data_IF_846575759569
#
_entry.id   IF_846575759569
#
_cell.length_a   1.000
_cell.length_b   1.000
_cell.length_c   1.000
_cell.angle_alpha   90.00
_cell.angle_beta   90.00
_cell.angle_gamma   90.00
#
_symmetry.space_group_name_H-M   'P 1'
#
loop_
_entity.id
_entity.type
_entity.pdbx_description
1 polymer ?
#
# COMPACT_ATOMS: atom_id res chain seq x y z
N UNK A 1 -4.92 17.31 -36.78
CA UNK A 1 -5.31 17.49 -35.03
C UNK A 1 -4.27 16.73 -34.56
N UNK A 2 -3.10 16.72 -34.16
CA UNK A 2 -2.56 15.98 -32.85
C UNK A 2 -3.17 16.02 -31.95
N UNK A 3 -3.91 14.75 -31.27
CA UNK A 3 -4.17 14.15 -30.04
C UNK A 3 -3.75 13.66 -29.50
N UNK A 4 -2.55 14.15 -28.63
CA UNK A 4 -1.64 13.46 -27.32
C UNK A 4 -2.55 12.29 -26.43
N UNK A 5 -1.68 11.22 -26.10
CA UNK A 5 -2.36 10.12 -25.10
C UNK A 5 -3.86 10.37 -24.21
N UNK A 6 -4.18 9.14 -24.81
CA UNK A 6 -5.31 8.31 -24.13
C UNK A 6 -5.71 7.25 -23.48
N UNK A 7 -5.15 7.61 -22.44
CA UNK A 7 -5.26 6.45 -21.23
C UNK A 7 -6.64 5.64 -20.95
N UNK A 8 -6.78 5.06 -21.57
CA UNK A 8 -8.49 4.05 -21.48
C UNK A 8 -8.36 2.97 -20.52
N UNK A 9 -9.60 3.60 -18.95
CA UNK A 9 -9.59 2.81 -18.16
C UNK A 9 -11.45 2.08 -18.48
N UNK A 10 -11.24 0.84 -18.36
CA UNK A 10 -12.59 -0.47 -18.46
C UNK A 10 -13.10 -1.13 -17.21
N UNK A 11 -14.17 -1.80 -17.19
CA UNK A 11 -14.52 -2.87 -16.34
C UNK A 11 -15.16 -4.09 -17.27
N UNK A 12 -14.48 -5.69 -16.84
CA UNK A 12 -15.06 -7.07 -16.87
C UNK A 12 -15.17 -7.49 -16.21
N UNK A 13 -15.92 -9.24 -16.12
CA UNK A 13 -15.14 -9.94 -15.07
C UNK A 13 -15.28 -11.28 -15.98
N UNK A 14 -15.41 -12.41 -15.57
CA UNK A 14 -15.16 -14.02 -15.03
C UNK A 14 -16.73 -14.41 -15.88
N UNK A 15 -16.81 -15.66 -16.36
CA UNK A 15 -18.57 -16.60 -16.27
C UNK A 15 -18.08 -17.69 -15.04
N UNK A 16 -18.86 -17.84 -14.61
CA UNK A 16 -19.20 -19.09 -13.95
C UNK A 16 -18.99 -20.40 -14.28
N UNK A 17 -18.84 -21.70 -14.36
CA UNK A 17 -18.37 -23.03 -14.91
C UNK A 17 -20.21 -23.11 -13.84
N UNK A 18 -20.81 -24.77 -14.69
CA UNK A 18 -21.90 -24.62 -14.43
C UNK A 18 -22.79 -25.71 -13.05
N UNK A 19 -22.24 -26.01 -12.38
CA UNK A 19 -22.75 -26.90 -10.96
C UNK A 19 -22.69 -25.97 -10.07
N UNK A 20 -23.53 -25.18 -9.48
CA UNK A 20 -24.36 -25.20 -8.10
C UNK A 20 -25.66 -24.40 -8.09
N UNK A 21 -26.53 -24.03 -7.26
CA UNK A 21 -27.96 -23.99 -7.65
C UNK A 21 -27.66 -22.81 -6.21
N UNK A 22 -27.87 -21.92 -6.71
CA UNK A 22 -27.76 -20.66 -5.68
C UNK A 22 -27.47 -19.24 -6.00
N UNK A 23 -28.83 -18.16 -5.93
CA UNK A 23 -29.09 -16.92 -6.27
C UNK A 23 -28.30 -15.84 -6.46
N UNK A 24 -28.30 -14.83 -7.35
CA UNK A 24 -27.73 -14.47 -8.61
C UNK A 24 -26.15 -13.70 -8.19
N UNK A 25 -25.60 -14.86 -8.93
CA UNK A 25 -24.28 -15.07 -9.12
C UNK A 25 -23.83 -13.79 -9.75
N UNK A 26 -22.84 -12.73 -9.98
CA UNK A 26 -22.32 -12.02 -10.75
C UNK A 26 -21.41 -13.05 -10.84
N UNK A 27 -21.50 -13.32 -12.64
CA UNK A 27 -20.19 -14.03 -13.06
C UNK A 27 -18.90 -14.02 -13.00
N UNK A 28 -19.14 -12.73 -12.60
CA UNK A 28 -17.84 -12.06 -12.98
C UNK A 28 -16.86 -11.30 -11.90
N UNK A 29 -15.44 -11.65 -11.86
CA UNK A 29 -14.59 -11.08 -10.26
C UNK A 29 -13.76 -9.95 -11.43
N UNK A 30 -14.13 -8.37 -11.29
CA UNK A 30 -13.49 -7.39 -11.62
C UNK A 30 -12.17 -7.06 -10.99
N UNK A 31 -10.99 -7.13 -11.41
CA UNK A 31 -9.69 -6.57 -11.19
C UNK A 31 -9.05 -5.24 -11.37
N UNK A 32 -8.76 -4.44 -10.76
CA UNK A 32 -7.57 -3.30 -10.74
C UNK A 32 -6.49 -3.59 -10.92
N UNK A 33 -5.72 -3.01 -11.78
CA UNK A 33 -4.41 -2.75 -12.56
C UNK A 33 -3.82 -1.82 -13.83
N UNK A 34 -3.92 -0.48 -13.12
CA UNK A 34 -2.78 0.53 -13.69
C UNK A 34 -1.32 0.34 -13.87
N UNK A 35 -1.10 -0.71 -13.73
CA UNK A 35 0.25 -0.29 -13.99
C UNK A 35 1.04 -1.35 -14.67
N UNK A 36 1.85 -0.64 -15.49
CA UNK A 36 2.43 -1.36 -16.87
C UNK A 36 3.98 -2.38 -16.52
N UNK A 37 4.85 -3.05 -16.67
CA UNK A 37 5.90 -3.67 -16.82
C UNK A 37 7.12 -2.79 -16.29
N UNK A 38 7.31 -1.60 -17.68
CA UNK A 38 7.52 -0.50 -17.47
C UNK A 38 7.07 0.99 -17.01
N UNK A 39 5.64 1.07 -16.74
CA UNK A 39 4.85 2.25 -16.12
C UNK A 39 4.52 1.95 -14.71
N UNK A 40 4.81 2.22 -13.29
CA UNK A 40 4.40 1.85 -12.13
C UNK A 40 3.62 3.50 -11.66
N UNK A 41 4.80 3.92 -11.27
CA UNK A 41 4.92 5.29 -10.72
C UNK A 41 4.40 6.70 -12.23
N UNK A 42 5.23 6.23 -12.76
CA UNK A 42 5.45 7.33 -14.58
C UNK A 42 3.75 6.62 -15.01
N UNK A 43 3.07 6.79 -14.59
CA UNK A 43 1.52 6.18 -15.26
C UNK A 43 0.86 7.24 -16.28
N UNK A 44 1.54 8.86 -16.44
CA UNK A 44 1.08 9.49 -17.02
C UNK A 44 1.73 8.92 -18.70
N UNK A 45 3.20 8.29 -18.61
CA UNK A 45 3.60 7.95 -19.81
C UNK A 45 3.27 6.08 -20.42
N UNK A 46 2.18 5.83 -19.85
CA UNK A 46 1.45 4.34 -20.58
C UNK A 46 1.82 4.59 -21.84
N UNK A 47 1.86 3.03 -22.26
CA UNK A 47 3.00 2.66 -23.59
C UNK A 47 1.30 2.55 -24.29
N UNK A 48 0.12 1.99 -23.28
CA UNK A 48 -0.68 1.70 -24.33
C UNK A 48 -1.69 2.78 -24.63
N UNK A 49 -2.32 2.29 -26.03
CA UNK A 49 -3.05 3.33 -26.76
C UNK A 49 -4.42 3.02 -26.53
N UNK A 50 -5.68 3.03 -26.96
CA UNK A 50 -6.73 3.74 -27.26
C UNK A 50 -7.50 4.24 -28.26
N UNK A 51 -7.62 4.09 -29.34
CA UNK A 51 -7.88 4.26 -31.02
C UNK A 51 -9.58 4.52 -31.21
N UNK A 52 -10.19 5.36 -31.14
CA UNK A 52 -11.41 5.76 -31.74
C UNK A 52 -11.45 5.44 -33.32
N UNK A 53 -12.50 4.23 -33.40
CA UNK A 53 -12.63 4.42 -35.55
C UNK A 53 -13.77 4.92 -35.46
N UNK A 54 -13.90 5.63 -36.98
CA UNK A 54 -15.05 5.66 -37.77
C UNK A 54 -15.98 4.75 -38.06
N UNK A 55 -16.88 4.85 -36.90
CA UNK A 55 -18.14 3.84 -36.80
C UNK A 55 -18.48 3.60 -34.96
N UNK A 56 -18.12 3.81 -34.60
CA UNK A 56 -17.94 4.14 -33.06
C UNK A 56 -17.79 2.52 -32.20
N UNK A 57 -16.51 2.09 -32.61
CA UNK A 57 -16.08 1.04 -31.99
C UNK A 57 -14.60 1.86 -31.77
N UNK A 58 -13.85 1.17 -30.54
CA UNK A 58 -12.51 1.61 -30.01
C UNK A 58 -11.41 0.37 -30.16
N UNK A 59 -10.45 0.65 -30.70
CA UNK A 59 -9.31 -0.20 -30.90
C UNK A 59 -8.26 0.01 -29.98
N UNK A 60 -7.91 -0.95 -29.25
CA UNK A 60 -6.93 -1.02 -28.11
C UNK A 60 -6.16 -1.75 -28.80
N UNK A 61 -4.55 -1.57 -28.51
CA UNK A 61 -2.87 -1.65 -29.41
C UNK A 61 -2.22 -1.80 -28.41
N UNK A 62 -1.12 -2.48 -28.34
CA UNK A 62 0.15 -2.61 -27.93
C UNK A 62 1.28 -1.66 -29.01
N UNK A 63 1.78 -1.00 -28.66
CA UNK A 63 3.19 -0.60 -29.12
C UNK A 63 4.29 -0.86 -29.18
N UNK A 64 4.45 -1.90 -28.01
CA UNK A 64 5.65 -2.64 -27.68
C UNK A 64 5.65 -4.28 -26.77
N UNK A 65 6.33 -5.40 -26.72
CA UNK A 65 6.43 -6.41 -26.08
C UNK A 65 6.08 -6.37 -24.46
N UNK A 66 5.29 -7.97 -24.27
CA UNK A 66 5.22 -8.25 -22.50
C UNK A 66 4.95 -7.21 -21.27
N UNK A 67 3.39 -6.70 -21.58
CA UNK A 67 3.04 -5.85 -20.01
C UNK A 67 1.82 -6.42 -19.47
N UNK A 68 2.19 -6.22 -17.75
CA UNK A 68 1.60 -6.18 -16.64
C UNK A 68 0.47 -5.27 -16.81
N UNK A 69 -1.13 -6.12 -16.58
CA UNK A 69 -2.59 -4.96 -17.00
C UNK A 69 -3.90 -5.35 -16.14
N UNK A 70 -4.52 -4.42 -15.20
CA UNK A 70 -5.93 -4.43 -15.52
C UNK A 70 -6.67 -3.53 -16.90
N UNK A 71 -7.54 -4.10 -17.47
CA UNK A 71 -8.05 -3.79 -17.98
C UNK A 71 -9.65 -3.89 -18.30
N UNK A 72 -10.65 -3.69 -17.70
CA UNK A 72 -11.08 -4.56 -17.80
C UNK A 72 -12.48 -4.04 -18.44
N UNK A 73 -12.37 -5.14 -19.79
CA UNK A 73 -13.19 -4.95 -20.93
C UNK A 73 -14.26 -6.13 -20.77
N UNK A 74 -15.51 -5.49 -21.42
CA UNK A 74 -16.79 -6.32 -21.99
C UNK A 74 -16.08 -6.65 -23.06
N UNK A 75 -15.45 -7.75 -23.41
CA UNK A 75 -14.99 -8.23 -25.02
C UNK A 75 -15.71 -9.34 -25.37
N UNK A 76 -16.37 -9.59 -26.54
CA UNK A 76 -16.73 -10.95 -26.75
C UNK A 76 -15.66 -10.43 -27.97
N UNK A 77 -14.47 -10.60 -27.71
CA UNK A 77 -13.51 -11.19 -28.45
C UNK A 77 -12.51 -11.50 -28.33
N UNK A 78 -12.22 -12.78 -29.26
CA UNK A 78 -11.48 -14.05 -28.82
C UNK A 78 -10.02 -13.57 -28.98
N UNK A 79 -9.58 -12.23 -28.81
CA UNK A 79 -7.82 -11.85 -29.73
C UNK A 79 -7.31 -11.34 -28.27
N UNK A 80 -7.26 -12.07 -27.03
CA UNK A 80 -6.89 -11.13 -25.55
C UNK A 80 -5.68 -12.76 -25.10
N UNK A 81 -4.57 -12.34 -24.73
CA UNK A 81 -3.80 -13.15 -24.02
C UNK A 81 -3.44 -13.11 -22.88
N UNK A 82 -4.32 -14.14 -21.80
CA UNK A 82 -3.49 -13.77 -20.37
C UNK A 82 -1.88 -14.87 -19.67
N UNK A 83 -1.21 -14.11 -19.41
CA UNK A 83 -0.32 -15.11 -19.17
C UNK A 83 -0.25 -14.96 -16.93
N UNK A 84 -0.19 -15.93 -16.21
CA UNK A 84 0.01 -16.11 -15.02
C UNK A 84 1.68 -15.20 -14.47
N UNK A 85 1.71 -14.62 -13.50
CA UNK A 85 2.97 -14.73 -12.95
C UNK A 85 3.17 -15.16 -11.85
N UNK A 86 4.12 -15.57 -11.33
CA UNK A 86 5.16 -16.98 -10.54
C UNK A 86 4.17 -16.17 -9.11
N UNK A 87 3.99 -16.51 -7.88
CA UNK A 87 3.04 -16.25 -6.77
C UNK A 87 4.44 -15.39 -6.02
N UNK A 88 3.92 -14.06 -5.38
CA UNK A 88 5.01 -13.79 -4.73
C UNK A 88 5.50 -14.62 -3.51
N UNK A 89 6.43 -14.46 -3.43
CA UNK A 89 6.98 -15.52 -2.31
C UNK A 89 6.70 -15.33 -0.89
N UNK A 90 6.22 -15.65 0.07
CA UNK A 90 5.85 -16.01 1.25
C UNK A 90 4.32 -14.88 1.70
N UNK A 91 4.29 -14.00 0.90
CA UNK A 91 2.21 -13.69 0.40
C UNK A 91 1.45 -14.59 0.18
N UNK A 92 0.14 -14.42 0.80
CA UNK A 92 -1.06 -15.21 0.34
C UNK A 92 -1.31 -15.57 -1.19
N UNK A 93 -1.11 -16.60 -1.67
CA UNK A 93 -1.49 -16.75 -3.50
C UNK A 93 -2.49 -15.56 -3.83
N UNK A 94 -2.05 -14.42 -4.13
CA UNK A 94 -2.97 -13.40 -5.38
C UNK A 94 -3.14 -14.17 -6.77
N UNK A 95 -3.23 -14.09 -7.90
CA UNK A 95 -2.85 -14.66 -8.88
C UNK A 95 -2.68 -13.27 -9.82
N UNK A 96 -1.50 -12.70 -9.67
CA UNK A 96 -1.37 -11.46 -10.82
C UNK A 96 -0.93 -12.10 -12.27
N UNK A 97 -1.24 -11.26 -13.21
CA UNK A 97 -1.46 -11.98 -14.78
C UNK A 97 -0.68 -10.30 -15.78
N UNK A 98 -0.01 -10.90 -16.19
CA UNK A 98 -0.38 -10.27 -17.83
C UNK A 98 -1.59 -10.39 -18.82
N UNK A 99 -1.71 -9.21 -19.08
CA UNK A 99 -3.40 -8.84 -20.27
C UNK A 99 -2.41 -8.83 -21.15
N UNK A 100 -2.14 -8.86 -22.39
CA UNK A 100 -1.90 -8.43 -24.14
C UNK A 100 -3.45 -8.21 -24.89
N UNK A 101 -3.29 -7.36 -25.68
CA UNK A 101 -4.44 -6.84 -26.21
C UNK A 101 -3.52 -6.79 -27.59
N UNK A 102 -3.82 -7.48 -28.65
CA UNK A 102 -3.51 -7.16 -30.51
C UNK A 102 -4.82 -6.55 -30.96
N UNK A 103 -4.61 -5.23 -31.63
CA UNK A 103 -5.43 -4.50 -32.11
C UNK A 103 -7.24 -4.90 -31.93
N UNK A 104 -7.23 -4.83 -30.58
CA UNK A 104 -8.64 -5.33 -29.91
C UNK A 104 -9.80 -5.06 -29.94
N UNK A 105 -10.93 -5.08 -30.67
CA UNK A 105 -12.20 -3.87 -30.91
C UNK A 105 -12.90 -3.86 -29.88
N UNK A 106 -13.69 -2.60 -29.43
CA UNK A 106 -14.68 -2.88 -28.06
C UNK A 106 -15.92 -1.89 -29.19
N UNK A 107 -16.87 -1.50 -28.39
CA UNK A 107 -18.04 -0.65 -29.08
C UNK A 107 -17.76 0.55 -27.98
N UNK A 108 -17.84 1.51 -28.61
CA UNK A 108 -17.77 2.94 -27.99
C UNK A 108 -18.59 4.04 -27.18
N UNK A 109 -19.94 3.39 -27.82
CA UNK A 109 -20.81 3.43 -26.99
C UNK A 109 -20.52 3.30 -25.58
N UNK A 110 -19.90 2.31 -25.18
CA UNK A 110 -19.45 2.14 -23.10
C UNK A 110 -18.68 2.98 -23.22
N UNK A 111 -17.69 3.42 -23.62
CA UNK A 111 -16.50 3.91 -23.12
C UNK A 111 -16.91 5.69 -23.10
N UNK A 112 -17.64 6.35 -24.16
CA UNK A 112 -17.40 8.16 -23.39
C UNK A 112 -18.24 8.58 -22.10
N UNK A 113 -19.70 8.18 -21.83
CA UNK A 113 -20.32 8.69 -20.56
C UNK A 113 -19.40 8.69 -19.40
N UNK A 114 -18.42 7.95 -18.93
CA UNK A 114 -18.04 7.56 -17.85
C UNK A 114 -16.51 7.94 -17.52
N UNK A 115 -16.35 8.86 -18.98
CA UNK A 115 -14.60 8.98 -18.62
C UNK A 115 -14.32 10.11 -17.47
N UNK A 116 -15.11 11.32 -17.06
CA UNK A 116 -14.94 12.31 -15.79
C UNK A 116 -15.11 11.22 -14.53
N UNK A 117 -16.00 10.74 -14.87
CA UNK A 117 -16.16 9.29 -13.53
C UNK A 117 -15.35 8.94 -12.78
N UNK A 118 -14.66 8.27 -14.58
CA UNK A 118 -13.58 7.48 -14.27
C UNK A 118 -12.25 7.81 -13.44
N UNK A 119 -11.86 8.58 -14.16
CA UNK A 119 -10.87 9.61 -13.48
C UNK A 119 -10.66 9.90 -12.40
N UNK A 120 -11.93 10.80 -11.94
CA UNK A 120 -12.74 10.93 -10.43
C UNK A 120 -12.44 10.05 -9.80
N UNK A 121 -13.02 8.47 -10.04
CA UNK A 121 -12.92 7.11 -9.21
C UNK A 121 -11.17 6.76 -9.47
N UNK A 122 -10.41 6.85 -10.54
CA UNK A 122 -9.14 6.46 -10.62
C UNK A 122 -7.95 7.56 -9.40
N UNK A 123 -8.25 8.60 -9.01
CA UNK A 123 -7.59 9.41 -8.05
C UNK A 123 -8.62 9.52 -7.25
N UNK A 124 -9.91 9.35 -6.64
CA UNK A 124 -10.59 8.35 -6.07
C UNK A 124 -10.48 7.53 -4.90
N UNK A 125 -10.36 5.98 -5.97
CA UNK A 125 -9.86 5.13 -5.79
C UNK A 125 -8.47 4.94 -5.52
N UNK A 126 -7.49 5.51 -5.94
CA UNK A 126 -6.42 5.02 -5.56
C UNK A 126 -5.72 5.94 -3.95
N UNK A 127 -6.99 7.18 -3.67
CA UNK A 127 -7.12 7.65 -2.55
C UNK A 127 -7.71 6.90 -1.64
N UNK A 128 -8.57 6.34 -1.57
CA UNK A 128 -9.45 4.95 -0.87
C UNK A 128 -8.64 3.93 -0.46
N UNK A 129 -7.51 3.29 -1.82
CA UNK A 129 -6.88 2.68 -1.25
C UNK A 129 -5.93 2.93 -0.54
N UNK A 130 -5.41 4.22 -0.49
CA UNK A 130 -4.12 4.85 0.39
C UNK A 130 -4.45 4.36 1.98
N UNK A 131 -5.66 5.43 2.70
CA UNK A 131 -6.49 4.95 3.41
C UNK A 131 -6.56 3.41 3.80
N UNK A 132 -7.25 2.81 2.89
CA UNK A 132 -7.61 1.66 3.16
C UNK A 132 -6.46 0.74 3.61
N UNK A 133 -5.58 0.72 3.04
CA UNK A 133 -4.13 -0.09 2.98
C UNK A 133 -3.75 0.40 4.23
N UNK A 134 -3.58 2.12 4.91
CA UNK A 134 -2.93 1.95 6.07
C UNK A 134 -3.48 0.94 7.28
N UNK A 135 -4.91 0.95 7.29
CA UNK A 135 -5.99 0.16 7.59
C UNK A 135 -5.47 -1.02 8.04
N UNK A 136 -5.02 -1.78 7.09
CA UNK A 136 -4.88 -3.33 6.67
C UNK A 136 -3.63 -3.87 7.46
N UNK A 137 -2.55 -2.48 7.83
CA UNK A 137 -1.24 -3.30 8.35
C UNK A 137 -1.43 -2.95 9.92
N UNK A 138 -2.34 -2.59 10.77
CA UNK A 138 -2.60 -2.94 11.88
C UNK A 138 -2.89 -4.63 12.51
N UNK A 139 -3.61 -5.34 12.12
CA UNK A 139 -3.72 -6.44 12.41
C UNK A 139 -2.84 -7.28 12.81
N UNK A 140 -1.92 -7.24 11.11
CA UNK A 140 -0.46 -7.75 11.34
C UNK A 140 0.34 -7.48 12.46
N UNK A 141 0.35 -6.01 12.76
CA UNK A 141 1.29 -6.01 13.94
C UNK A 141 0.58 -6.40 15.36
N UNK A 142 -0.67 -6.18 15.38
CA UNK A 142 -0.89 -7.09 16.69
C UNK A 142 -0.93 -8.50 16.70
N UNK A 143 -1.07 -8.83 15.85
CA UNK A 143 -0.75 -10.93 15.38
C UNK A 143 0.76 -11.48 15.56
N UNK A 144 1.67 -10.28 14.79
CA UNK A 144 3.21 -10.61 15.34
C UNK A 144 3.38 -10.76 16.86
N UNK A 145 2.80 -9.48 17.00
CA UNK A 145 3.37 -9.11 18.91
C UNK A 145 2.31 -10.42 19.76
N UNK A 146 1.56 -11.07 19.32
CA UNK A 146 0.52 -11.85 19.97
C UNK A 146 1.49 -13.06 19.62
N UNK A 147 1.81 -13.77 19.02
CA UNK A 147 2.48 -14.25 18.49
C UNK A 147 4.01 -14.69 19.05
N UNK A 148 4.64 -13.60 19.23
CA UNK A 148 6.03 -13.31 19.51
C UNK A 148 5.75 -13.60 20.96
N UNK A 149 5.31 -12.80 22.15
CA UNK A 149 4.77 -12.57 23.10
C UNK A 149 4.54 -13.95 23.63
N UNK A 150 3.26 -14.88 22.97
CA UNK A 150 3.11 -16.62 23.45
C UNK A 150 4.26 -17.16 23.27
N UNK A 151 5.02 -16.99 21.98
CA UNK A 151 6.46 -18.08 21.92
C UNK A 151 7.43 -17.34 22.82
N UNK A 152 7.60 -16.47 23.21
CA UNK A 152 8.61 -16.05 24.32
C UNK A 152 8.23 -16.52 25.48
N UNK A 153 7.33 -16.37 25.94
CA UNK A 153 6.78 -17.19 27.39
C UNK A 153 6.62 -18.75 27.28
N UNK A 154 6.58 -19.50 26.37
CA UNK A 154 6.81 -20.56 26.40
C UNK A 154 8.62 -21.09 25.90
N UNK A 155 8.88 -20.19 25.25
CA UNK A 155 10.55 -20.37 24.91
C UNK A 155 11.04 -19.99 25.68
N UNK A 156 11.83 -20.93 26.68
CA UNK A 156 12.72 -21.07 27.61
C UNK A 156 14.26 -21.24 27.32
N UNK A 157 15.25 -20.57 27.92
CA UNK A 157 16.84 -20.73 27.97
C UNK A 157 17.11 -21.38 29.65
N UNK A 158 18.99 -21.68 29.60
CA UNK A 158 18.57 -22.18 30.75
C UNK A 158 20.17 -23.04 30.21
N UNK A 159 21.30 -22.56 31.86
CA UNK A 159 22.32 -23.31 31.46
C UNK A 159 22.19 -25.18 31.80
N UNK A 160 23.31 -25.85 31.02
CA UNK A 160 23.11 -27.28 31.31
C UNK A 160 22.77 -28.03 32.61
N UNK A 161 21.66 -28.07 33.24
CA UNK A 161 21.74 -29.08 34.61
C UNK A 161 20.91 -27.88 35.70
N UNK A 162 20.80 -26.43 34.97
CA UNK A 162 20.42 -25.61 35.62
C UNK A 162 18.71 -25.08 35.53
N UNK A 163 17.92 -24.35 36.31
CA UNK A 163 16.44 -23.59 36.25
C UNK A 163 16.49 -23.08 34.75
N UNK A 164 15.49 -22.99 34.04
CA UNK A 164 15.27 -22.76 32.88
C UNK A 164 14.03 -21.48 32.67
N UNK A 165 14.85 -20.56 32.40
CA UNK A 165 13.47 -19.09 32.63
C UNK A 165 12.91 -19.00 31.06
N UNK A 166 12.01 -18.33 30.73
CA UNK A 166 11.15 -18.21 29.47
C UNK A 166 11.83 -16.78 29.58
N UNK A 167 12.17 -17.12 27.85
CA UNK A 167 13.01 -15.74 26.99
C UNK A 167 12.50 -14.32 27.41
N UNK A 168 10.95 -14.77 27.53
CA UNK A 168 10.26 -13.33 27.66
C UNK A 168 10.70 -12.16 28.55
N UNK A 169 11.41 -12.80 29.96
CA UNK A 169 12.30 -12.13 30.96
C UNK A 169 13.08 -11.29 30.51
N UNK A 170 13.64 -11.52 29.12
CA UNK A 170 14.72 -10.29 28.71
C UNK A 170 14.27 -9.23 28.30
N UNK A 171 14.67 -8.14 28.10
CA UNK A 171 14.95 -6.77 27.13
C UNK A 171 14.56 -6.80 26.18
N UNK A 172 15.57 -7.57 25.51
CA UNK A 172 15.58 -7.61 24.20
C UNK A 172 14.43 -8.73 23.58
N UNK A 173 13.72 -9.34 24.58
CA UNK A 173 12.83 -10.06 23.64
C UNK A 173 11.16 -8.83 23.95
N UNK A 174 11.10 -8.67 25.32
CA UNK A 174 9.88 -8.53 25.64
C UNK A 174 9.94 -6.81 24.96
N UNK A 175 11.02 -5.89 25.03
CA UNK A 175 10.53 -4.60 24.61
C UNK A 175 10.05 -4.23 22.85
N UNK A 176 10.88 -5.12 21.92
CA UNK A 176 9.73 -4.95 20.86
C UNK A 176 8.80 -5.52 20.64
N UNK A 177 8.06 -5.90 21.58
CA UNK A 177 6.42 -7.21 21.63
C UNK A 177 6.08 -5.70 22.25
N UNK A 178 6.17 -5.15 23.65
CA UNK A 178 5.67 -4.10 23.85
C UNK A 178 5.85 -2.45 22.76
N UNK A 179 6.58 -2.39 22.60
CA UNK A 179 6.94 -1.22 21.47
C UNK A 179 5.75 -1.32 20.41
N UNK A 180 5.85 -2.86 19.84
CA UNK A 180 5.11 -2.98 18.82
C UNK A 180 3.51 -2.62 18.97
N UNK A 181 2.70 -3.12 20.61
CA UNK A 181 1.65 -3.41 20.80
C UNK A 181 1.56 -1.60 21.40
N UNK A 182 2.31 -0.72 21.41
CA UNK A 182 2.17 0.83 21.84
C UNK A 182 2.00 1.38 20.69
N UNK A 183 2.68 1.23 19.62
CA UNK A 183 2.58 1.54 17.91
C UNK A 183 0.98 1.24 17.59
N UNK A 184 0.78 -0.24 17.65
CA UNK A 184 -0.96 -0.54 17.22
C UNK A 184 -1.87 0.51 18.16
N UNK A 185 -1.83 0.54 19.42
CA UNK A 185 -2.77 1.43 20.06
C UNK A 185 -2.42 2.61 19.55
N UNK A 186 -1.49 3.20 19.52
CA UNK A 186 -1.33 4.40 18.71
C UNK A 186 -1.42 5.06 16.96
N UNK A 187 -2.12 3.72 16.53
CA UNK A 187 -1.69 3.79 15.35
C UNK A 187 -3.65 3.82 14.85
N UNK A 188 -4.50 3.16 15.58
CA UNK A 188 -5.87 2.78 15.74
C UNK A 188 -6.18 4.43 16.00
N UNK A 189 -5.95 4.97 17.10
CA UNK A 189 -6.78 6.65 16.97
C UNK A 189 -6.08 7.51 15.84
N UNK A 190 -4.92 7.68 15.48
CA UNK A 190 -4.44 8.17 14.15
C UNK A 190 -5.00 7.98 13.18
N UNK A 191 -5.65 6.41 12.81
CA UNK A 191 -6.16 6.17 12.23
C UNK A 191 -7.82 6.84 11.80
N UNK A 192 -8.32 6.47 13.19
CA UNK A 192 -9.64 7.51 13.03
C UNK A 192 -9.52 8.93 12.78
N UNK A 193 -8.62 9.90 13.36
CA UNK A 193 -8.47 11.15 13.17
C UNK A 193 -8.15 11.38 11.42
N UNK A 194 -7.45 10.02 10.76
CA UNK A 194 -6.95 10.69 9.62
C UNK A 194 -8.24 10.44 8.56
N UNK A 195 -9.08 9.20 8.91
CA UNK A 195 -9.91 8.89 8.37
C UNK A 195 -11.11 10.13 8.38
N UNK A 196 -11.49 10.16 9.54
CA UNK A 196 -12.09 12.22 10.11
C UNK A 196 -12.08 12.92 8.46
N UNK A 197 -10.65 13.25 8.57
CA UNK A 197 -10.39 14.42 7.49
C UNK A 197 -10.09 13.74 6.49
N UNK A 198 -10.12 12.84 6.26
CA UNK A 198 -9.57 12.02 4.54
C UNK A 198 -11.47 12.35 3.90
N UNK A 199 -12.45 11.71 4.72
CA UNK A 199 -13.99 11.57 4.38
C UNK A 199 -14.89 12.99 4.03
N UNK A 200 -13.93 14.14 5.25
CA UNK A 200 -15.04 15.27 5.48
C UNK A 200 -14.82 15.90 4.62
N UNK A 201 -16.21 16.54 3.89
CA UNK A 201 -16.55 17.02 2.42
C UNK A 201 -16.02 18.40 2.66
N UNK A 202 -15.63 18.94 3.50
CA UNK A 202 -15.07 20.46 3.77
C UNK A 202 -13.67 20.54 3.25
N UNK A 203 -12.94 19.52 3.18
CA UNK A 203 -11.23 19.39 3.37
C UNK A 203 -11.45 19.71 1.62
N UNK A 204 -10.09 20.12 1.27
CA UNK A 204 -9.72 20.76 0.26
C UNK A 204 -8.82 19.35 -0.03
N UNK A 205 -8.91 19.21 -1.51
CA UNK A 205 -8.74 17.63 -2.04
C UNK A 205 -6.95 17.49 -2.30
N UNK A 206 -5.83 18.31 -1.97
CA UNK A 206 -4.56 18.15 -1.65
C UNK A 206 -4.48 17.34 -0.46
N UNK A 207 -4.99 18.75 0.75
CA UNK A 207 -5.09 18.14 2.02
C UNK A 207 -5.53 16.74 2.53
N UNK A 208 -6.12 16.29 1.89
CA UNK A 208 -6.63 14.81 2.24
C UNK A 208 -5.52 13.98 1.70
N UNK A 209 -4.96 13.81 -0.11
CA UNK A 209 -4.27 13.61 -0.40
C UNK A 209 -2.80 13.41 1.09
N UNK A 210 -2.56 14.79 1.50
CA UNK A 210 -1.89 15.08 2.47
C UNK A 210 -1.92 13.77 3.70
N UNK A 211 -3.13 14.13 4.30
CA UNK A 211 -3.41 13.00 5.45
C UNK A 211 -3.20 11.73 4.82
N UNK A 212 -3.77 11.27 3.69
CA UNK A 212 -3.51 9.42 2.88
C UNK A 212 -2.36 9.67 2.87
N UNK A 213 -1.41 10.19 2.52
CA UNK A 213 0.22 9.63 2.48
C UNK A 213 0.85 10.06 3.75
N UNK A 214 0.55 10.70 5.06
CA UNK A 214 1.46 10.37 6.23
C UNK A 214 1.10 9.23 6.65
N UNK A 215 0.00 9.21 6.59
CA UNK A 215 -1.11 7.86 7.40
C UNK A 215 -0.47 6.51 6.84
N UNK A 216 -0.57 6.34 5.68
CA UNK A 216 0.19 5.11 4.77
C UNK A 216 1.81 5.29 5.14
N UNK A 217 2.67 6.38 5.00
CA UNK A 217 4.14 6.73 5.13
C UNK A 217 4.38 5.64 6.60
N UNK A 218 3.59 6.39 7.83
CA UNK A 218 3.50 5.94 9.25
C UNK A 218 3.58 4.42 9.59
N UNK A 219 2.68 3.95 9.24
CA UNK A 219 1.77 2.83 9.23
C UNK A 219 1.91 1.76 8.88
N UNK A 220 2.90 2.09 7.61
CA UNK A 220 3.13 0.64 7.15
C UNK A 220 4.69 0.50 7.29
N UNK A 221 5.29 1.58 7.16
CA UNK A 221 7.03 1.51 8.02
C UNK A 221 6.54 1.53 9.77
N UNK A 222 5.70 1.08 10.77
CA UNK A 222 5.76 0.80 11.97
C UNK A 222 5.48 -1.01 11.39
N UNK A 223 4.24 -0.97 10.51
CA UNK A 223 4.11 -2.81 10.40
C UNK A 223 5.52 -3.51 9.65
N UNK A 224 5.96 -2.73 8.87
CA UNK A 224 7.61 -3.10 8.06
C UNK A 224 8.68 -3.52 9.32
N UNK A 225 8.68 -2.85 9.76
CA UNK A 225 9.61 -2.95 11.44
C UNK A 225 9.32 -3.78 12.16
N UNK A 226 8.51 -3.66 12.90
CA UNK A 226 7.35 -4.58 14.08
C UNK A 226 7.49 -5.80 13.28
N UNK A 227 7.02 -6.69 12.25
CA UNK A 227 7.17 -7.81 11.38
C UNK A 227 8.67 -8.04 11.69
N UNK A 228 9.27 -7.63 11.05
CA UNK A 228 10.48 -7.77 10.49
C UNK A 228 11.26 -8.63 12.09
N UNK A 229 11.17 -7.50 12.90
CA UNK A 229 11.85 -7.38 14.58
C UNK A 229 11.07 -8.72 15.15
N UNK A 230 10.03 -9.23 15.10
CA UNK A 230 9.28 -9.54 15.38
C UNK A 230 9.50 -10.91 15.39
N UNK A 231 9.43 -11.17 14.23
CA UNK A 231 9.91 -13.07 13.36
C UNK A 231 11.53 -12.89 13.84
N UNK A 232 12.24 -11.99 14.08
CA UNK A 232 13.84 -12.56 14.74
C UNK A 232 13.71 -13.04 15.78
N UNK A 233 12.57 -12.53 16.41
CA UNK A 233 12.14 -12.63 18.01
C UNK A 233 11.92 -14.50 18.33
N UNK A 234 11.45 -15.10 17.15
CA UNK A 234 10.69 -16.43 17.08
C UNK A 234 11.77 -17.02 16.95
N UNK A 235 13.20 -16.89 16.37
CA UNK A 235 14.55 -17.49 16.10
C UNK A 235 14.10 -18.26 14.61
N UNK A 236 14.44 -19.35 14.36
CA UNK A 236 14.11 -19.91 13.29
C UNK A 236 12.29 -19.81 12.68
N UNK A 237 12.03 -20.51 14.01
CA UNK A 237 10.63 -20.46 13.81
C UNK A 237 9.57 -19.09 12.89
N UNK A 238 10.34 -18.00 13.47
CA UNK A 238 9.83 -17.00 13.22
C UNK A 238 9.98 -17.09 11.19
N UNK A 239 10.17 -17.66 10.96
CA UNK A 239 10.87 -17.58 8.95
C UNK A 239 9.97 -18.65 8.21
N UNK A 240 9.06 -19.85 9.12
CA UNK A 240 8.55 -21.05 8.98
C UNK A 240 7.31 -20.03 8.74
N UNK A 241 6.73 -20.45 6.76
CA UNK A 241 4.93 -20.17 6.61
C UNK A 241 3.92 -20.08 7.74
N UNK A 242 3.91 -21.38 8.80
CA UNK A 242 3.16 -21.65 9.66
C UNK A 242 3.43 -20.68 10.94
N UNK A 243 4.37 -19.78 11.32
CA UNK A 243 4.43 -19.14 12.34
C UNK A 243 3.41 -17.63 11.54
N UNK A 244 3.33 -17.51 10.13
CA UNK A 244 2.56 -16.38 9.86
C UNK A 244 3.09 -14.84 9.54
N UNK A 245 4.39 -14.57 10.31
CA UNK A 245 4.82 -12.99 10.70
C UNK A 245 5.54 -12.53 9.65
N UNK A 246 6.61 -14.02 8.82
CA UNK A 246 7.27 -13.36 8.04
C UNK A 246 6.51 -13.25 6.68
N UNK A 247 5.30 -14.42 6.43
CA UNK A 247 4.48 -13.83 5.39
C UNK A 247 3.50 -12.84 5.43
N UNK A 248 3.43 -12.37 6.30
CA UNK A 248 2.99 -11.05 6.33
C UNK A 248 4.10 -9.84 6.16
N UNK A 249 5.05 -9.63 6.77
CA UNK A 249 5.95 -9.01 6.39
C UNK A 249 6.51 -8.60 4.48
N UNK A 250 6.21 -10.11 4.37
CA UNK A 250 6.05 -10.06 2.68
C UNK A 250 4.99 -9.39 1.84
N UNK A 251 4.07 -9.30 2.54
CA UNK A 251 2.53 -8.74 2.22
C UNK A 251 3.03 -7.35 2.44
N UNK A 252 3.34 -7.01 3.20
CA UNK A 252 3.44 -5.60 3.99
C UNK A 252 4.42 -4.87 2.90
N UNK A 253 5.47 -5.51 2.53
CA UNK A 253 6.22 -4.73 1.34
C UNK A 253 5.50 -4.85 0.49
N UNK A 254 4.85 -5.68 -0.58
CA UNK A 254 4.15 -5.11 -1.00
C UNK A 254 2.93 -3.99 -1.02
N UNK A 255 2.19 -3.82 -0.01
CA UNK A 255 1.52 -2.84 0.32
C UNK A 255 2.18 -1.15 0.32
N UNK A 256 3.37 -1.57 0.45
CA UNK A 256 4.35 -0.17 0.94
C UNK A 256 5.00 0.52 -0.92
N UNK A 257 4.40 -0.75 -1.42
CA UNK A 257 4.79 -0.10 -3.42
C UNK A 257 3.58 0.00 -3.67
N UNK A 258 2.82 -0.73 -3.30
CA UNK A 258 1.18 -0.53 -4.07
C UNK A 258 0.66 1.42 -3.90
N UNK A 259 -0.30 1.39 -4.50
CA UNK A 259 -1.22 2.91 -4.67
C UNK A 259 -0.05 4.09 -4.82
N UNK A 260 1.34 3.86 -4.70
CA UNK A 260 1.87 4.94 -5.29
C UNK A 260 3.68 4.38 -3.99
N UNK A 261 4.60 4.08 -4.52
CA UNK A 261 5.92 3.75 -3.49
C UNK A 261 5.83 4.46 -2.76
N UNK A 262 5.95 4.36 -1.42
CA UNK A 262 5.86 5.17 -0.14
C UNK A 262 7.07 6.17 -0.46
N UNK A 263 8.34 5.65 -1.01
CA UNK A 263 9.45 6.06 -0.94
C UNK A 263 10.14 6.93 -2.18
N UNK A 264 9.80 6.33 -2.88
CA UNK A 264 10.09 7.23 -4.28
C UNK A 264 9.09 7.70 -4.99
N UNK A 265 7.96 7.55 -4.66
CA UNK A 265 6.66 8.53 -5.55
C UNK A 265 5.74 9.53 -4.53
N UNK A 266 5.20 9.15 -3.15
CA UNK A 266 4.46 9.68 -2.25
C UNK A 266 5.04 10.54 -1.44
N UNK A 267 6.06 9.96 -0.57
CA UNK A 267 6.45 11.19 0.82
C UNK A 267 7.49 12.56 -0.34
N UNK A 268 8.04 12.30 -1.55
CA UNK A 268 8.71 13.32 -2.24
C UNK A 268 7.96 14.24 -2.67
N UNK A 269 6.82 13.66 -3.20
CA UNK A 269 5.79 14.98 -3.49
C UNK A 269 5.08 15.41 -2.53
N UNK A 270 4.99 15.07 -1.32
CA UNK A 270 4.21 15.87 -0.39
C UNK A 270 5.50 16.51 0.05
N UNK A 271 6.67 16.08 0.18
CA UNK A 271 7.91 17.08 0.80
C UNK A 271 8.00 17.92 -0.02
N UNK A 272 8.17 17.74 -1.38
CA UNK A 272 8.15 18.97 -2.04
C UNK A 272 6.94 20.17 -2.17
N UNK A 273 5.63 19.85 -2.14
CA UNK A 273 5.05 20.96 -1.78
C UNK A 273 4.64 21.42 -0.82
N UNK A 274 5.18 20.75 0.23
CA UNK A 274 5.16 21.35 1.59
C UNK A 274 6.31 22.52 1.79
N UNK A 275 7.91 22.03 0.70
CA UNK A 275 8.36 23.14 1.16
C UNK A 275 8.58 24.08 0.00
N UNK A 276 8.40 23.98 -0.82
CA UNK A 276 7.87 25.33 -2.27
C UNK A 276 6.82 26.21 -1.94
N UNK A 277 5.46 25.50 -0.76
CA UNK A 277 4.97 26.65 -0.34
C UNK A 277 5.98 28.02 0.44
N UNK A 278 7.46 27.26 0.98
CA UNK A 278 8.40 28.16 1.67
C UNK A 278 9.52 28.57 1.51
N UNK A 279 10.50 27.95 0.57
CA UNK A 279 11.57 27.79 0.13
C UNK A 279 11.06 28.29 -1.33
N UNK A 280 11.95 29.21 -2.22
CA UNK A 280 12.24 28.90 -3.79
C UNK A 280 12.64 27.98 -4.11
N UNK A 281 12.99 26.72 -4.07
CA UNK A 281 13.86 25.84 -4.99
C UNK A 281 13.42 25.22 -6.13
N UNK A 282 14.26 25.75 -6.84
CA UNK A 282 14.02 25.78 -8.58
C UNK A 282 12.88 24.21 -8.95
N UNK A 283 12.47 23.87 -8.30
CA UNK A 283 11.54 22.43 -8.58
C UNK A 283 11.76 21.06 -7.93
N UNK A 284 11.31 20.12 -7.72
CA UNK A 284 11.54 19.43 -7.41
C UNK A 284 12.46 17.88 -8.01
N UNK A 285 12.45 18.41 -9.35
CA UNK A 285 13.55 17.58 -10.49
C UNK A 285 14.89 18.45 -10.41
N UNK A 286 15.19 19.54 -9.46
CA UNK A 286 16.24 19.86 -9.68
C UNK A 286 17.40 19.63 -8.89
N UNK A 287 19.02 19.31 -9.33
CA UNK A 287 19.89 18.92 -9.17
C UNK A 287 20.18 19.24 -7.50
N UNK A 288 20.05 20.21 -6.49
CA UNK A 288 19.87 20.56 -5.31
C UNK A 288 18.97 19.82 -4.75
N UNK A 289 17.57 19.87 -5.20
CA UNK A 289 16.62 18.73 -4.94
C UNK A 289 16.75 17.61 -4.70
N UNK A 290 17.26 17.15 -5.73
CA UNK A 290 17.28 15.70 -5.73
C UNK A 290 19.14 15.59 -4.57
N UNK A 291 20.16 15.78 -4.05
CA UNK A 291 20.83 16.01 -3.49
C UNK A 291 20.46 16.64 -1.77
N UNK A 292 19.75 17.33 -1.86
CA UNK A 292 19.38 17.64 -0.24
C UNK A 292 17.86 17.39 0.26
N UNK A 293 16.75 17.29 -0.53
CA UNK A 293 15.88 17.12 0.34
C UNK A 293 15.26 15.25 -0.13
N UNK A 294 15.13 15.05 -1.59
CA UNK A 294 15.04 13.70 -2.10
C UNK A 294 15.51 12.53 -1.25
N UNK A 295 16.55 12.80 -0.35
CA UNK A 295 16.69 11.57 0.81
C UNK A 295 16.21 12.05 2.07
N UNK A 296 15.85 13.03 1.98
CA UNK A 296 14.96 12.95 3.75
C UNK A 296 13.43 13.20 3.26
N UNK A 297 12.90 13.23 2.29
CA UNK A 297 12.01 13.44 1.97
C UNK A 297 10.90 12.13 2.91
N UNK A 298 11.23 11.11 3.24
CA UNK A 298 10.55 9.79 3.80
C UNK A 298 10.66 10.12 5.10
N UNK A 299 11.92 10.50 5.54
CA UNK A 299 11.87 11.33 7.11
C UNK A 299 11.09 12.25 7.76
N UNK A 300 11.04 13.13 6.53
CA UNK A 300 10.32 14.54 6.65
C UNK A 300 8.68 14.22 7.11
N UNK A 301 8.18 13.53 5.92
CA UNK A 301 7.04 12.84 6.06
C UNK A 301 6.30 12.05 7.08
N UNK A 302 7.39 11.15 7.76
CA UNK A 302 7.04 10.04 8.59
C UNK A 302 7.41 11.27 10.02
N UNK A 303 8.39 12.16 10.33
CA UNK A 303 8.06 12.68 11.20
C UNK A 303 6.81 13.58 11.96
N UNK A 304 6.17 13.60 10.85
CA UNK A 304 5.37 14.35 10.49
C UNK A 304 3.93 13.77 11.15
N UNK A 305 4.38 12.50 10.28
CA UNK A 305 3.14 11.31 11.16
C UNK A 305 2.88 10.91 12.16
N UNK A 306 4.80 10.90 12.88
CA UNK A 306 4.89 10.28 14.25
C UNK A 306 4.44 11.45 15.16
N UNK A 307 4.46 12.62 15.07
CA UNK A 307 4.10 13.94 15.53
C UNK A 307 2.26 13.83 15.56
N UNK A 308 1.50 13.55 14.45
CA UNK A 308 -0.24 13.26 14.52
C UNK A 308 -0.43 12.66 15.19
N UNK A 309 0.16 11.47 15.06
CA UNK A 309 -0.18 10.15 15.48
C UNK A 309 0.21 10.46 17.17
N UNK A 310 0.89 10.81 17.74
CA UNK A 310 1.34 11.26 19.26
C UNK A 310 -0.12 11.90 19.20
N UNK A 311 -0.34 13.21 18.98
CA UNK A 311 -1.07 14.00 19.11
C UNK A 311 -2.54 13.36 19.32
N UNK A 312 -3.01 12.53 18.41
CA UNK A 312 -4.03 11.45 17.91
C UNK A 312 -4.26 10.97 19.54
N UNK A 313 -3.08 10.10 20.01
CA UNK A 313 -3.06 9.60 21.13
C UNK A 313 -3.59 10.08 22.27
N UNK A 314 -3.02 11.51 22.37
CA UNK A 314 -3.34 12.29 23.65
C UNK A 314 -4.56 12.25 23.59
N UNK A 315 -5.65 13.23 22.61
CA UNK A 315 -6.29 13.41 22.32
C UNK A 315 -7.36 12.34 22.55
N UNK A 316 -7.24 11.23 22.49
CA UNK A 316 -8.12 10.12 22.55
C UNK A 316 -7.84 9.55 24.15
N UNK A 317 -7.12 10.25 25.02
CA UNK A 317 -6.70 9.83 26.39
C UNK A 317 -6.14 9.08 26.50
N UNK A 318 -5.35 8.27 25.33
CA UNK A 318 -4.24 6.85 25.95
C UNK A 318 -3.69 6.99 26.89
N UNK A 319 -3.45 5.44 28.08
CA UNK A 319 -2.84 5.28 28.94
C UNK A 319 -1.47 6.14 28.58
N UNK A 320 -0.95 6.42 30.12
CA UNK A 320 0.48 7.06 29.46
C UNK A 320 1.85 6.63 29.26
N UNK A 321 1.90 5.24 29.95
CA UNK A 321 2.68 4.44 29.32
C UNK A 321 2.72 3.96 28.25
N UNK A 322 1.29 3.77 27.34
CA UNK A 322 1.41 3.96 25.81
C UNK A 322 1.75 5.18 25.43
N UNK A 323 1.65 5.96 25.22
CA UNK A 323 1.90 6.94 24.63
C UNK A 323 3.31 7.28 25.20
N UNK A 324 4.01 7.06 26.27
CA UNK A 324 5.50 7.50 26.50
C UNK A 324 6.35 6.42 25.93
N UNK A 325 5.96 5.09 25.75
CA UNK A 325 6.63 4.02 25.13
C UNK A 325 6.27 4.23 23.02
N UNK A 326 5.16 4.87 23.07
CA UNK A 326 5.08 5.13 21.56
C UNK A 326 6.18 6.44 21.48
N UNK A 327 6.49 7.36 22.19
CA UNK A 327 7.23 8.95 22.13
C UNK A 327 8.85 8.14 21.92
N UNK A 328 8.95 7.46 22.79
CA UNK A 328 10.55 6.99 23.06
C UNK A 328 10.58 6.00 21.85
N UNK A 329 10.22 5.28 21.54
CA UNK A 329 9.98 4.66 20.00
C UNK A 329 10.17 5.24 18.83
N UNK A 330 9.70 6.80 18.87
CA UNK A 330 9.42 7.50 17.87
C UNK A 330 10.65 7.90 17.91
N UNK A 331 11.43 8.84 18.67
CA UNK A 331 12.66 9.70 19.29
C UNK A 331 13.76 8.46 18.50
N UNK A 332 14.01 7.41 19.23
CA UNK A 332 15.10 6.37 19.10
C UNK A 332 15.60 6.36 17.38
N UNK A 333 14.39 6.55 16.63
CA UNK A 333 14.55 6.64 15.15
C UNK A 333 15.47 7.96 14.52
N UNK A 334 15.34 9.12 15.67
CA UNK A 334 16.16 10.58 15.10
C UNK A 334 17.56 9.79 15.26
N UNK A 335 18.16 9.82 14.26
CA UNK A 335 20.05 10.11 14.39
C UNK A 335 20.49 11.49 14.83
N UNK A 336 20.48 11.70 16.08
CA UNK A 336 20.88 12.67 16.83
C UNK A 336 22.28 13.27 16.72
#
# INVERSE_FOLDING_TARGET
>A
MRIEAVAAVLVVGIKKCPKRKEKPSAPYVPQIAVTEVAHGLDAINIEKTATALPGGTDEINRKNRQVMFELVLRLHSTDHGRRLKPPREGAPPVYHSITSFNHSKLNSHKIERRFGQIISARYGGQRLGRSHLARVVIPPMERSAYIAGCYSQRRTVGVQNGPRIPILSFRTQYAPILITLAQTFVAKEFLKVALANFTNASVDLPVKQAWATVLKATLVDHAKTATLFLSSRCGAQGLFSHNEIFSQHAWILGLSIAEGDNILGLCIRLASELLQERYHCRGHRSADFNNLVLPKSELIVRAIGHRMAYDAALDANLDKSVTDLYLASAMALDPA
#
